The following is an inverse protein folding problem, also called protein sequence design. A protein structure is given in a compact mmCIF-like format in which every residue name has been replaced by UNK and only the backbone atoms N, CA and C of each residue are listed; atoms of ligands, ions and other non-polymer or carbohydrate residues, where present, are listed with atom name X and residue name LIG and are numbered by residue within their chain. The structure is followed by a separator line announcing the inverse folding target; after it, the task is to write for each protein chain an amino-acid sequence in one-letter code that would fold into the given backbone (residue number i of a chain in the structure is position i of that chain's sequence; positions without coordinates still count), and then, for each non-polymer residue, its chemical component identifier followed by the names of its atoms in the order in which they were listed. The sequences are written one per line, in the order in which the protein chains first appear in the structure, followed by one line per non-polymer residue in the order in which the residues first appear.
data_IF_614893733868
#
_entry.id   IF_614893733868
#
_cell.length_a   1.000
_cell.length_b   1.000
_cell.length_c   1.000
_cell.angle_alpha   90.00
_cell.angle_beta   90.00
_cell.angle_gamma   90.00
#
_symmetry.space_group_name_H-M   'P 1'
#
loop_
_entity.id
_entity.type
_entity.pdbx_description
1 polymer ?
#
# COMPACT_ATOMS: atom_id res chain seq x y z
N UNK A 1 4.81 14.65 48.82
CA UNK A 1 5.43 14.72 47.75
C UNK A 1 4.57 13.21 47.71
N UNK A 2 3.70 13.49 46.50
CA UNK A 2 3.14 12.41 45.87
C UNK A 2 1.73 13.00 44.69
N UNK A 3 2.22 12.74 43.36
CA UNK A 3 1.49 12.93 42.20
C UNK A 3 0.05 11.91 42.15
N UNK A 4 -0.79 12.51 42.25
CA UNK A 4 -2.13 11.25 41.71
C UNK A 4 -2.09 10.68 40.38
N UNK A 5 -2.14 9.25 40.87
CA UNK A 5 -1.69 7.91 39.67
C UNK A 5 -3.14 8.82 38.66
N UNK A 6 -2.26 8.72 37.40
CA UNK A 6 -3.28 8.72 36.17
C UNK A 6 -4.31 7.49 36.43
N UNK A 7 -5.95 7.88 36.03
CA UNK A 7 -7.02 7.14 35.55
C UNK A 7 -6.53 6.22 34.95
N UNK A 8 -7.33 4.58 35.09
CA UNK A 8 -7.14 3.62 33.78
C UNK A 8 -7.66 4.09 32.41
N UNK A 9 -7.47 4.02 31.37
CA UNK A 9 -7.96 4.47 30.14
C UNK A 9 -7.50 5.71 29.53
N UNK A 10 -6.54 6.19 29.67
CA UNK A 10 -5.47 7.04 29.44
C UNK A 10 -4.54 6.65 28.19
N UNK A 11 -5.04 6.15 27.21
CA UNK A 11 -4.14 6.01 26.27
C UNK A 11 -3.14 7.21 25.98
N UNK A 12 -2.17 7.01 26.22
CA UNK A 12 -1.36 7.97 25.36
C UNK A 12 -1.24 8.68 23.90
N UNK A 13 -1.50 9.65 23.74
CA UNK A 13 -1.63 9.84 22.16
C UNK A 13 -0.12 9.78 21.88
N UNK A 14 -0.42 8.93 20.84
CA UNK A 14 0.67 8.57 20.34
C UNK A 14 1.77 9.65 20.11
N UNK A 15 2.71 9.62 19.13
CA UNK A 15 3.13 11.34 18.78
C UNK A 15 3.01 11.62 17.84
N UNK A 16 2.39 11.10 16.65
CA UNK A 16 1.63 11.13 15.59
C UNK A 16 0.67 12.04 16.04
N UNK A 17 -0.03 12.45 17.42
CA UNK A 17 -1.25 13.17 17.30
C UNK A 17 -0.73 14.62 17.24
N UNK A 18 0.87 15.06 17.76
CA UNK A 18 1.21 16.29 17.49
C UNK A 18 1.40 16.68 16.16
N UNK A 19 1.35 16.52 14.94
CA UNK A 19 1.33 16.82 13.80
C UNK A 19 0.59 16.73 12.50
N UNK A 20 -0.80 16.06 12.92
CA UNK A 20 -1.95 16.61 12.57
C UNK A 20 -1.75 15.07 11.62
N UNK A 21 -3.61 14.37 11.02
CA UNK A 21 -3.96 13.23 10.50
C UNK A 21 -2.77 13.65 9.10
N UNK A 22 -1.89 12.25 9.18
CA UNK A 22 -1.25 11.73 7.97
C UNK A 22 -2.22 11.09 6.82
N UNK A 23 -1.69 11.52 5.67
CA UNK A 23 -2.48 10.86 4.35
C UNK A 23 -1.84 8.99 4.72
N UNK A 24 -2.68 8.32 4.84
CA UNK A 24 -2.37 7.18 4.84
C UNK A 24 -1.87 6.24 3.79
N UNK A 25 -2.09 6.60 2.94
CA UNK A 25 -2.19 6.04 1.05
C UNK A 25 -1.39 7.24 0.52
N UNK A 26 -0.35 6.82 0.36
CA UNK A 26 0.50 7.90 -1.34
C UNK A 26 0.52 7.02 -2.21
N UNK A 27 -0.29 7.46 -3.44
CA UNK A 27 0.38 6.81 -4.83
C UNK A 27 0.71 7.85 -6.28
N UNK A 28 1.62 7.13 -6.69
CA UNK A 28 2.01 7.72 -7.98
C UNK A 28 1.67 6.71 -9.13
N UNK A 29 1.54 7.29 -10.03
CA UNK A 29 1.05 6.48 -11.55
C UNK A 29 1.97 6.71 -13.12
N UNK A 30 2.41 6.02 -13.26
CA UNK A 30 3.12 6.26 -14.76
C UNK A 30 2.44 5.57 -15.57
N UNK A 31 2.90 6.21 -17.44
CA UNK A 31 2.00 5.39 -18.40
C UNK A 31 2.98 5.16 -19.50
N UNK A 32 3.46 4.50 -20.20
CA UNK A 32 4.20 4.43 -21.08
C UNK A 32 4.30 5.09 -22.25
N UNK A 33 4.97 5.61 -23.28
CA UNK A 33 5.18 6.36 -24.44
C UNK A 33 3.48 5.87 -25.67
N UNK A 34 3.43 4.69 -25.89
CA UNK A 34 2.11 3.95 -26.54
C UNK A 34 1.23 3.91 -25.79
N UNK A 35 1.07 4.58 -24.45
CA UNK A 35 -0.23 4.70 -23.81
C UNK A 35 -1.33 3.12 -23.83
N UNK A 36 0.01 1.99 -24.04
CA UNK A 36 -0.77 0.85 -23.33
C UNK A 36 -0.90 0.13 -22.24
N UNK A 37 0.21 0.53 -21.74
CA UNK A 37 0.61 -0.48 -20.34
C UNK A 37 0.39 1.01 -19.10
N UNK A 38 -0.49 0.89 -18.13
CA UNK A 38 -0.16 1.56 -16.85
C UNK A 38 0.54 1.04 -15.50
N UNK A 39 0.95 1.97 -15.28
CA UNK A 39 2.06 1.51 -13.66
C UNK A 39 1.79 2.55 -12.60
N UNK A 40 0.89 1.86 -11.58
CA UNK A 40 0.51 2.25 -10.34
C UNK A 40 1.37 1.91 -9.26
N UNK A 41 2.01 2.79 -8.87
CA UNK A 41 2.98 2.57 -7.20
C UNK A 41 1.91 3.18 -6.26
N UNK A 42 1.33 2.15 -4.90
CA UNK A 42 0.88 2.44 -3.75
C UNK A 42 1.88 2.00 -3.23
N UNK A 43 1.34 2.92 -1.63
CA UNK A 43 1.94 2.95 -0.06
C UNK A 43 1.03 2.60 0.70
N UNK A 44 0.61 1.57 1.27
CA UNK A 44 -0.04 1.89 3.11
C UNK A 44 0.72 2.11 3.85
N UNK A 45 0.71 3.12 4.56
CA UNK A 45 1.97 3.60 5.65
C UNK A 45 1.33 3.51 6.63
N UNK A 46 -0.45 3.17 6.98
CA UNK A 46 -0.44 2.45 8.02
C UNK A 46 0.34 1.29 8.63
N UNK A 47 0.14 1.31 9.85
CA UNK A 47 1.58 0.38 10.61
C UNK A 47 0.40 -1.01 10.69
N UNK A 48 -1.03 -1.56 10.64
CA UNK A 48 -1.46 -2.07 11.30
C UNK A 48 -2.80 -2.34 10.60
N UNK A 49 -3.02 -1.25 9.70
CA UNK A 49 -4.62 -1.25 9.18
C UNK A 49 -4.53 -1.78 7.42
N UNK A 50 -5.47 -3.00 7.11
CA UNK A 50 -5.37 -3.53 5.78
C UNK A 50 -6.47 -1.80 5.05
N UNK A 51 -5.97 -1.09 4.00
CA UNK A 51 -6.60 -0.70 3.01
C UNK A 51 -7.03 -1.07 1.85
N UNK A 52 -8.29 -1.12 2.17
CA UNK A 52 -9.67 -1.71 0.52
C UNK A 52 -9.21 -0.07 -0.18
N UNK A 53 -9.05 -0.14 -1.43
CA UNK A 53 -8.38 1.08 -2.35
C UNK A 53 -9.10 0.42 -3.65
N UNK A 54 -9.75 1.75 -4.42
CA UNK A 54 -10.63 1.61 -5.64
C UNK A 54 -9.84 2.66 -6.31
N UNK A 55 -9.14 2.34 -7.70
CA UNK A 55 -8.44 3.01 -8.49
C UNK A 55 -9.58 2.90 -9.98
N UNK A 56 -10.11 4.29 -9.52
CA UNK A 56 -10.66 4.62 -11.20
C UNK A 56 -9.66 5.17 -12.48
N UNK A 57 -10.18 4.66 -13.78
CA UNK A 57 -9.04 5.01 -14.45
C UNK A 57 -10.16 6.12 -15.12
N UNK A 58 -9.89 7.67 -15.13
CA UNK A 58 -10.71 8.92 -15.85
C UNK A 58 -10.64 8.42 -17.43
N UNK A 59 -9.75 7.74 -18.22
CA UNK A 59 -10.20 7.50 -19.52
C UNK A 59 -9.41 6.31 -19.55
N UNK A 60 -9.96 5.56 -21.06
CA UNK A 60 -9.64 3.79 -21.07
C UNK A 60 -10.08 3.01 -20.07
N UNK A 61 -9.52 1.27 -20.44
CA UNK A 61 -9.81 0.60 -19.51
C UNK A 61 -8.86 -0.43 -19.33
N UNK A 62 -8.90 -1.35 -17.60
CA UNK A 62 -8.22 -2.28 -17.92
C UNK A 62 -8.73 -3.24 -18.95
N UNK A 63 -7.43 -4.00 -19.62
CA UNK A 63 -7.34 -4.57 -20.27
C UNK A 63 -6.87 -6.26 -20.39
N UNK A 64 -7.07 -7.00 -19.39
CA UNK A 64 -6.08 -8.05 -18.94
C UNK A 64 -6.29 -8.28 -17.88
N UNK A 65 -4.86 -9.01 -17.49
CA UNK A 65 -4.44 -9.13 -15.83
C UNK A 65 -3.50 -7.92 -15.56
N UNK A 66 -3.94 -7.75 -14.58
CA UNK A 66 -3.24 -6.93 -13.84
C UNK A 66 -2.39 -7.88 -13.04
N UNK A 67 -0.50 -7.55 -13.43
CA UNK A 67 0.24 -7.86 -12.39
C UNK A 67 0.47 -7.13 -10.95
N UNK A 68 0.75 -7.72 -10.03
CA UNK A 68 0.79 -6.74 -8.70
C UNK A 68 2.16 -7.50 -8.12
N UNK A 69 3.02 -6.53 -7.82
CA UNK A 69 4.14 -6.59 -6.87
C UNK A 69 4.24 -6.34 -5.67
N UNK A 70 4.01 -6.69 -4.51
CA UNK A 70 4.17 -6.55 -3.10
C UNK A 70 5.33 -6.41 -2.54
N UNK A 71 5.90 -5.39 -1.87
CA UNK A 71 7.14 -5.40 -0.56
C UNK A 71 6.35 -5.49 0.39
N UNK A 72 6.75 -6.44 1.10
CA UNK A 72 5.86 -6.69 2.62
C UNK A 72 6.87 -7.23 3.54
N UNK A 73 6.65 -6.96 4.78
CA UNK A 73 7.71 -8.16 6.03
C UNK A 73 6.44 -7.85 7.15
N UNK A 74 6.72 -8.80 7.83
CA UNK A 74 5.92 -9.45 9.46
C UNK A 74 5.84 -8.37 9.83
N UNK A 75 6.45 -7.55 10.48
CA UNK A 75 6.29 -6.35 11.07
C UNK A 75 7.25 -4.79 10.23
N UNK A 76 7.14 -3.65 10.54
CA UNK A 76 7.83 -2.62 10.20
C UNK A 76 9.32 -2.49 10.41
N UNK A 77 9.81 -3.30 11.17
CA UNK A 77 11.52 -3.66 11.67
C UNK A 77 12.03 -4.91 10.97
N UNK A 78 10.82 -5.24 9.93
CA UNK A 78 11.65 -6.49 8.99
C UNK A 78 12.66 -6.13 8.51
N UNK A 79 13.78 -6.64 7.76
CA UNK A 79 15.12 -6.46 7.38
C UNK A 79 15.69 -8.12 7.21
N UNK A 80 16.25 -7.85 5.50
CA UNK A 80 17.11 -8.99 5.44
C UNK A 80 18.64 -8.84 5.95
N UNK A 81 19.47 -9.84 6.38
CA UNK A 81 20.31 -10.33 6.82
C UNK A 81 21.31 -11.90 5.99
N UNK A 82 22.09 -11.97 6.90
CA UNK A 82 23.11 -13.12 6.13
C UNK A 82 22.28 -14.28 6.57
N UNK A 83 21.78 -14.69 7.15
CA UNK A 83 20.59 -15.72 7.28
C UNK A 83 19.67 -15.92 7.07
N UNK A 84 18.54 -14.83 6.62
CA UNK A 84 17.98 -14.84 5.82
C UNK A 84 17.41 -13.40 4.87
N UNK A 85 18.00 -13.93 3.91
CA UNK A 85 18.57 -12.85 2.99
C UNK A 85 16.96 -12.36 2.37
N UNK A 86 15.70 -13.23 2.12
CA UNK A 86 14.69 -13.03 1.93
C UNK A 86 12.97 -12.59 3.04
N UNK A 87 13.78 -12.51 3.57
CA UNK A 87 13.09 -11.85 5.17
C UNK A 87 11.99 -10.94 4.37
N UNK A 88 11.95 -10.01 3.91
CA UNK A 88 11.68 -8.89 3.14
C UNK A 88 11.84 -9.53 1.29
N UNK A 89 10.89 -9.71 0.80
CA UNK A 89 10.82 -9.66 -0.66
C UNK A 89 9.85 -9.41 -1.14
N UNK A 90 9.81 -9.28 -2.69
CA UNK A 90 8.70 -8.72 -3.52
C UNK A 90 7.84 -10.35 -3.53
N UNK A 91 6.40 -10.35 -3.75
CA UNK A 91 5.58 -11.22 -3.57
C UNK A 91 4.91 -10.66 -4.64
N UNK A 92 4.65 -11.62 -6.17
CA UNK A 92 4.33 -11.34 -7.60
C UNK A 92 3.20 -12.29 -7.68
N UNK A 93 2.13 -11.48 -7.78
CA UNK A 93 0.61 -11.99 -8.32
C UNK A 93 -0.09 -11.27 -9.26
N UNK A 94 -0.78 -12.41 -10.24
CA UNK A 94 -1.68 -12.48 -11.34
C UNK A 94 -3.54 -12.17 -10.87
N UNK A 95 -4.16 -10.96 -11.03
CA UNK A 95 -5.60 -11.28 -10.95
C UNK A 95 -6.02 -10.29 -12.18
N UNK A 96 -7.21 -11.35 -12.46
CA UNK A 96 -7.81 -10.62 -13.97
C UNK A 96 -8.80 -9.80 -13.58
N UNK A 97 -8.90 -8.03 -13.50
CA UNK A 97 -9.76 -7.11 -13.46
C UNK A 97 -9.81 -6.51 -14.67
N UNK A 98 -10.98 -6.11 -15.56
CA UNK A 98 -10.86 -5.56 -16.26
C UNK A 98 -12.04 -4.09 -16.40
N UNK A 99 -12.12 -3.26 -17.08
CA UNK A 99 -13.07 -1.88 -17.02
C UNK A 99 -12.02 -1.26 -16.14
N UNK A 100 -12.80 0.29 -15.77
CA UNK A 100 -12.32 1.57 -15.55
C UNK A 100 -12.15 1.27 -14.11
N UNK A 101 -12.81 0.47 -13.45
CA UNK A 101 -12.57 0.31 -11.90
C UNK A 101 -11.60 -0.67 -11.38
N UNK A 102 -10.74 -0.79 -10.54
CA UNK A 102 -10.08 -1.26 -9.81
C UNK A 102 -10.19 -1.71 -8.55
N UNK A 103 -10.45 -2.82 -8.28
CA UNK A 103 -10.44 -2.84 -6.53
C UNK A 103 -9.12 -3.91 -5.86
N UNK A 104 -8.83 -3.15 -4.97
CA UNK A 104 -7.38 -4.14 -4.13
C UNK A 104 -7.40 -3.61 -3.03
N UNK A 105 -7.19 -4.71 -1.84
CA UNK A 105 -6.32 -4.48 -0.49
C UNK A 105 -5.09 -4.61 -0.39
N UNK A 106 -4.77 -3.12 -0.02
CA UNK A 106 -3.25 -3.36 0.36
C UNK A 106 -3.14 -3.75 2.42
N UNK A 107 -2.34 -4.85 2.31
CA UNK A 107 -1.65 -4.67 3.59
C UNK A 107 -1.53 -3.62 4.50
N UNK A 108 -0.96 -3.34 5.61
CA UNK A 108 -0.57 -2.64 6.44
C UNK A 108 1.02 -2.31 5.75
N UNK A 109 1.48 -1.74 6.38
CA UNK A 109 3.02 -1.09 5.56
C UNK A 109 3.80 -1.72 4.65
N UNK A 110 2.70 -1.54 3.39
CA UNK A 110 3.04 -2.24 2.34
C UNK A 110 3.75 -1.31 1.00
N UNK A 111 4.16 -1.40 0.33
CA UNK A 111 4.57 -1.08 -1.28
C UNK A 111 4.39 -1.81 -2.03
N UNK A 112 2.86 -1.85 -2.80
CA UNK A 112 2.63 -2.56 -4.09
C UNK A 112 3.23 -1.42 -5.02
N UNK A 113 3.16 -2.41 -6.32
CA UNK A 113 3.31 -1.66 -7.90
C UNK A 113 2.40 -2.63 -8.50
N UNK A 114 1.26 -2.12 -9.09
CA UNK A 114 0.66 -2.51 -10.46
C UNK A 114 1.03 -2.07 -11.60
N UNK A 115 1.13 -3.24 -12.78
CA UNK A 115 0.77 -3.32 -13.68
C UNK A 115 0.31 -3.83 -14.26
N UNK A 116 -0.63 -2.69 -15.50
CA UNK A 116 -1.55 -2.80 -16.52
C UNK A 116 -1.90 -2.82 -17.82
N UNK A 117 -2.30 -3.38 -18.50
CA UNK A 117 -2.51 -3.18 -19.83
C UNK A 117 -3.88 -2.29 -20.12
N UNK A 118 -3.95 -1.59 -20.91
CA UNK A 118 -5.47 -0.14 -21.07
C UNK A 118 -5.62 -0.22 -22.43
N UNK A 119 -6.79 -0.56 -22.50
CA UNK A 119 -7.45 -0.04 -23.92
C UNK A 119 -8.12 1.37 -23.96
N UNK A 120 -8.36 1.58 -24.92
CA UNK A 120 -9.26 2.92 -25.45
C UNK A 120 -10.94 3.14 -25.26
#
# INVERSE_FOLDING_TARGET
MTLPESLPGQEKPSRAAKHGSFNVLDVAATRDEERTTLVVSLINRSEGEHLDVALELAAGEVTGAIQRYEVNGEDVHGANDFDHPEHVAVTETAEQQSGRLVRLQLPPHSHTVLRMETGS
#
